data_IF_664061861617
#
_entry.id   IF_664061861617
#
_cell.length_a   1.000
_cell.length_b   1.000
_cell.length_c   1.000
_cell.angle_alpha   90.00
_cell.angle_beta   90.00
_cell.angle_gamma   90.00
#
_symmetry.space_group_name_H-M   'P 1'
#
loop_
_entity.id
_entity.type
_entity.pdbx_description
1 polymer ?
#
# COMPACT_ATOMS: atom_id res chain seq x y z
N UNK A 1 -5.36 14.56 -12.21
CA UNK A 1 -5.46 13.47 -13.03
C UNK A 1 -4.25 12.22 -11.63
N UNK A 2 -3.73 12.98 -10.68
CA UNK A 2 -3.51 12.08 -9.58
C UNK A 2 -5.06 11.25 -9.08
N UNK A 3 -5.90 11.88 -8.52
CA UNK A 3 -7.43 11.33 -8.22
C UNK A 3 -7.84 10.16 -9.17
N UNK A 4 -7.57 10.51 -10.37
CA UNK A 4 -7.92 9.62 -11.08
C UNK A 4 -7.49 8.65 -11.39
N UNK A 5 -6.02 8.73 -10.80
CA UNK A 5 -5.45 7.59 -11.18
C UNK A 5 -5.71 6.80 -9.45
N UNK A 6 -5.73 7.15 -8.63
CA UNK A 6 -6.46 6.58 -7.20
C UNK A 6 -7.64 5.94 -7.78
N UNK A 7 -9.09 6.50 -7.99
CA UNK A 7 -9.65 6.03 -8.01
C UNK A 7 -9.69 4.48 -9.07
N UNK A 8 -9.18 4.72 -10.17
CA UNK A 8 -8.60 3.32 -10.75
C UNK A 8 -7.88 2.65 -10.02
N UNK A 9 -7.59 2.83 -8.46
CA UNK A 9 -6.79 1.96 -7.65
C UNK A 9 -4.99 1.78 -8.71
N UNK A 10 -4.72 2.66 -9.65
CA UNK A 10 -3.44 2.63 -10.36
C UNK A 10 -2.49 3.31 -8.82
N UNK A 11 -1.48 2.96 -8.26
CA UNK A 11 -0.50 3.53 -7.55
C UNK A 11 0.76 4.23 -8.88
N UNK A 12 1.37 5.03 -8.35
CA UNK A 12 2.05 6.05 -8.65
C UNK A 12 3.75 5.91 -8.11
N UNK A 13 4.56 5.37 -8.63
CA UNK A 13 5.64 5.49 -7.37
C UNK A 13 6.69 6.73 -8.54
N UNK A 14 7.10 7.50 -8.29
CA UNK A 14 7.60 8.94 -8.53
C UNK A 14 9.32 8.36 -8.07
N UNK A 15 10.34 8.87 -9.04
CA UNK A 15 11.46 8.69 -9.02
C UNK A 15 12.44 10.38 -9.43
N UNK A 16 13.10 10.44 -8.48
CA UNK A 16 14.12 11.95 -8.79
C UNK A 16 15.66 11.93 -9.09
N UNK A 17 15.55 11.87 -10.61
CA UNK A 17 17.02 12.10 -11.13
C UNK A 17 17.72 12.68 -10.68
N UNK A 18 18.91 12.87 -10.77
CA UNK A 18 20.29 13.88 -10.23
C UNK A 18 19.80 14.99 -11.29
N UNK A 19 19.79 15.60 -10.16
CA UNK A 19 19.30 17.26 -10.71
C UNK A 19 18.00 17.62 -10.64
N UNK A 20 16.79 17.27 -10.06
CA UNK A 20 15.47 17.55 -9.97
C UNK A 20 15.75 17.81 -8.15
N UNK A 21 16.54 17.76 -7.41
CA UNK A 21 16.52 18.21 -6.02
C UNK A 21 17.15 19.93 -5.97
N UNK A 22 17.59 20.45 -7.02
CA UNK A 22 17.81 21.69 -7.59
C UNK A 22 16.55 22.19 -7.87
N UNK A 23 15.49 21.84 -8.55
CA UNK A 23 14.17 22.25 -8.27
C UNK A 23 13.05 22.44 -7.79
N UNK A 24 13.31 22.31 -6.26
CA UNK A 24 12.20 22.60 -5.08
C UNK A 24 10.55 21.96 -5.86
N UNK A 25 10.35 22.95 -6.44
CA UNK A 25 9.08 22.99 -6.74
C UNK A 25 8.37 21.86 -7.48
N UNK A 26 9.77 21.79 -8.26
CA UNK A 26 8.95 19.98 -9.14
C UNK A 26 8.78 18.72 -8.15
N UNK A 27 10.29 19.06 -7.19
CA UNK A 27 10.32 17.84 -6.22
C UNK A 27 9.05 17.70 -5.62
N UNK A 28 8.59 18.24 -4.73
CA UNK A 28 7.14 18.49 -4.22
C UNK A 28 6.10 18.14 -4.97
N UNK A 29 6.14 18.66 -6.49
CA UNK A 29 4.98 18.18 -7.37
C UNK A 29 4.83 16.16 -6.94
N UNK A 30 6.16 15.86 -7.74
CA UNK A 30 6.78 14.32 -7.53
C UNK A 30 6.06 13.50 -6.02
N UNK A 31 6.76 14.26 -5.19
CA UNK A 31 5.96 13.86 -4.16
C UNK A 31 4.65 13.43 -3.53
N UNK A 32 3.93 15.03 -4.19
CA UNK A 32 2.64 15.50 -3.87
C UNK A 32 1.46 14.06 -5.03
N UNK A 33 1.77 13.68 -6.22
CA UNK A 33 1.53 12.69 -6.83
C UNK A 33 2.01 11.23 -6.34
N UNK A 34 3.28 11.09 -5.92
CA UNK A 34 3.10 9.51 -5.55
C UNK A 34 2.40 9.56 -3.76
N UNK A 35 1.85 10.24 -3.22
CA UNK A 35 1.21 10.22 -1.79
C UNK A 35 0.09 10.14 -2.29
N UNK A 36 -0.43 11.01 -3.15
CA UNK A 36 -1.78 10.89 -3.49
C UNK A 36 -2.21 9.39 -3.93
N UNK A 37 -1.67 9.04 -4.58
CA UNK A 37 -1.97 7.57 -5.29
C UNK A 37 -1.94 6.24 -4.24
N UNK A 38 -0.96 6.98 -2.67
CA UNK A 38 -0.82 5.91 -2.15
C UNK A 38 1.16 5.08 -2.85
N UNK A 39 1.83 5.55 -3.62
CA UNK A 39 3.34 5.23 -4.16
C UNK A 39 4.01 6.36 -3.10
N UNK A 40 5.23 6.18 -3.80
CA UNK A 40 6.73 6.48 -2.89
C UNK A 40 7.60 6.98 -3.80
N UNK A 41 8.06 7.98 -3.17
CA UNK A 41 8.96 9.46 -3.96
C UNK A 41 10.43 8.59 -3.59
N UNK A 42 11.17 8.39 -4.47
CA UNK A 42 12.20 7.95 -4.44
C UNK A 42 13.49 9.36 -4.67
N UNK A 43 14.09 9.74 -4.31
CA UNK A 43 15.96 10.39 -4.53
C UNK A 43 16.28 9.20 -5.27
N UNK A 44 16.74 9.61 -6.83
CA UNK A 44 17.58 8.54 -6.85
C UNK A 44 19.14 9.52 -7.38
N UNK A 45 20.45 8.87 -7.01
CA UNK A 45 21.81 9.84 -7.00
C UNK A 45 22.06 8.85 -7.72
N UNK A 46 21.98 7.78 -8.17
CA UNK A 46 22.92 6.83 -9.01
C UNK A 46 22.05 6.27 -10.05
N UNK A 47 21.80 6.30 -10.97
CA UNK A 47 20.43 5.52 -12.26
C UNK A 47 20.98 4.01 -12.31
N UNK A 48 22.18 3.45 -11.79
CA UNK A 48 22.67 2.07 -11.49
C UNK A 48 21.52 1.49 -10.46
N UNK A 49 21.55 2.35 -10.00
CA UNK A 49 20.08 1.35 -8.62
C UNK A 49 18.69 1.25 -9.34
N UNK A 50 18.36 1.84 -10.01
CA UNK A 50 16.80 1.97 -10.91
C UNK A 50 16.53 0.85 -11.15
N UNK A 51 17.35 -0.03 -11.95
CA UNK A 51 16.97 -1.73 -11.52
C UNK A 51 16.19 -2.45 -10.40
N UNK A 52 16.97 -2.21 -9.34
CA UNK A 52 16.92 -2.91 -7.98
C UNK A 52 15.56 -2.08 -7.09
N UNK A 53 15.89 -0.98 -7.42
CA UNK A 53 14.28 0.00 -6.78
C UNK A 53 13.24 -0.78 -7.50
N UNK A 54 12.89 -0.32 -8.83
CA UNK A 54 11.93 -1.30 -9.48
C UNK A 54 11.54 -2.77 -9.45
N UNK A 55 12.91 -3.62 -9.24
CA UNK A 55 12.91 -5.14 -8.44
C UNK A 55 11.88 -5.11 -7.36
N UNK A 56 12.34 -4.32 -6.38
CA UNK A 56 12.48 -4.14 -4.94
C UNK A 56 10.84 -3.67 -4.76
N UNK A 57 10.26 -2.40 -5.55
CA UNK A 57 9.06 -2.20 -5.96
C UNK A 57 8.29 -2.90 -6.46
N UNK A 58 8.47 -3.92 -7.50
CA UNK A 58 7.81 -5.71 -7.69
C UNK A 58 6.89 -5.88 -6.79
N UNK A 59 8.06 -6.36 -5.48
CA UNK A 59 8.11 -7.28 -4.67
C UNK A 59 7.28 -6.64 -3.57
N UNK A 60 7.26 -5.19 -3.02
CA UNK A 60 6.33 -4.57 -2.36
C UNK A 60 4.89 -4.61 -2.66
N UNK A 61 4.99 -4.83 -4.38
CA UNK A 61 3.58 -4.64 -4.81
C UNK A 61 2.86 -6.00 -5.02
N UNK A 62 3.44 -7.29 -4.47
CA UNK A 62 3.29 -8.62 -4.59
C UNK A 62 3.34 -8.84 -3.21
N UNK A 63 3.94 -8.24 -2.38
CA UNK A 63 3.57 -8.37 -1.15
C UNK A 63 2.07 -7.49 -0.27
N UNK A 64 1.93 -6.38 -1.24
CA UNK A 64 0.96 -5.73 -0.83
C UNK A 64 -0.63 -6.67 -0.70
N UNK A 65 -0.41 -6.96 -2.64
CA UNK A 65 -1.78 -8.08 -2.83
C UNK A 65 -1.77 -8.89 -2.19
N UNK A 66 -0.46 -9.75 -1.38
CA UNK A 66 -0.80 -10.90 -0.46
C UNK A 66 -1.48 -10.18 0.92
N UNK A 67 -1.32 -9.08 1.36
CA UNK A 67 -1.75 -8.59 2.91
C UNK A 67 -3.62 -8.49 2.57
N UNK A 68 -3.14 -7.80 1.24
CA UNK A 68 -4.90 -7.73 0.55
C UNK A 68 -5.89 -9.38 0.75
N UNK A 69 -4.89 -9.96 0.29
CA UNK A 69 -5.42 -11.27 0.31
C UNK A 69 -6.02 -12.09 2.01
N UNK A 70 -4.97 -11.73 2.53
CA UNK A 70 -5.07 -12.23 4.18
C UNK A 70 -6.15 -11.33 4.80
N UNK A 71 -6.49 -10.00 4.31
CA UNK A 71 -7.84 -9.14 4.88
C UNK A 71 -9.09 -9.53 4.55
N UNK A 72 -8.83 -10.40 3.06
CA UNK A 72 -9.95 -10.98 2.78
C UNK A 72 -10.57 -12.13 3.10
N UNK A 73 -9.38 -13.54 3.67
CA UNK A 73 -9.89 -14.32 4.35
C UNK A 73 -10.53 -13.69 5.88
N UNK A 74 -9.56 -13.10 6.89
CA UNK A 74 -10.41 -12.75 7.99
C UNK A 74 -11.65 -12.14 7.82
N UNK A 75 -11.76 -11.28 6.76
CA UNK A 75 -13.45 -10.36 6.52
C UNK A 75 -14.44 -12.08 6.05
N UNK A 76 -13.95 -12.69 5.51
CA UNK A 76 -14.86 -13.93 5.42
C UNK A 76 -15.36 -14.23 6.42
N UNK A 77 -14.42 -14.81 7.16
CA UNK A 77 -14.21 -15.96 8.67
C UNK A 77 -14.92 -15.00 9.69
N UNK A 78 -15.17 -13.74 9.43
CA UNK A 78 -15.55 -12.89 10.15
C UNK A 78 -16.67 -11.65 10.04
N UNK A 79 -17.23 -11.91 8.47
CA UNK A 79 -18.39 -10.89 7.76
C UNK A 79 -19.66 -10.25 8.34
N UNK A 80 -19.76 -11.55 9.12
CA UNK A 80 -21.61 -10.60 9.81
C UNK A 80 -21.03 -10.15 10.97
N UNK A 81 -19.64 -10.27 12.12
CA UNK A 81 -19.80 -9.28 12.27
C UNK A 81 -18.77 -7.69 12.02
N UNK A 82 -17.93 -7.75 11.47
CA UNK A 82 -17.41 -6.82 10.86
C UNK A 82 -18.25 -5.90 9.42
N UNK A 83 -19.19 -6.43 9.35
CA UNK A 83 -20.60 -5.80 8.19
C UNK A 83 -21.06 -4.85 9.04
N UNK A 84 -21.55 -5.11 10.57
CA UNK A 84 -21.99 -4.44 11.77
C UNK A 84 -21.53 -3.43 12.34
N UNK A 85 -20.24 -3.45 11.76
CA UNK A 85 -19.10 -2.62 12.62
C UNK A 85 -19.16 -1.22 11.80
N UNK A 86 -17.84 -0.05 12.17
CA UNK A 86 -18.16 0.88 11.88
C UNK A 86 -16.32 0.69 11.47
N UNK A 87 -16.14 1.22 10.26
CA UNK A 87 -14.80 1.31 9.26
C UNK A 87 -13.98 1.03 10.47
N UNK A 88 -13.36 1.79 11.31
CA UNK A 88 -12.65 2.62 12.34
C UNK A 88 -12.30 0.97 13.13
N UNK A 89 -13.40 0.10 13.63
CA UNK A 89 -13.61 -0.70 14.49
C UNK A 89 -13.38 -1.95 13.35
N UNK A 90 -13.60 -1.96 12.36
CA UNK A 90 -13.19 -2.88 10.96
C UNK A 90 -11.92 -3.11 11.27
N UNK A 91 -11.34 -2.01 10.91
CA UNK A 91 -9.89 -1.69 10.46
C UNK A 91 -9.16 -2.27 11.80
N UNK A 92 -9.53 -1.87 12.70
CA UNK A 92 -8.88 -2.45 14.11
C UNK A 92 -8.57 -3.81 14.31
N UNK A 93 -10.03 -4.84 14.38
CA UNK A 93 -10.04 -5.94 14.22
C UNK A 93 -9.07 -6.33 13.83
N UNK A 94 -9.55 -6.18 12.27
CA UNK A 94 -8.14 -6.77 11.24
C UNK A 94 -6.52 -6.65 11.62
N UNK A 95 -6.69 -5.49 12.09
CA UNK A 95 -5.44 -5.06 12.96
C UNK A 95 -4.60 -5.94 13.58
N UNK A 96 -5.24 -6.23 14.54
CA UNK A 96 -5.12 -7.01 16.01
C UNK A 96 -5.09 -8.36 15.64
N UNK A 97 -6.01 -9.10 14.46
CA UNK A 97 -6.11 -10.29 14.36
C UNK A 97 -4.85 -10.53 13.26
N UNK A 98 -4.30 -9.93 12.35
CA UNK A 98 -3.50 -10.06 11.63
C UNK A 98 -1.93 -9.68 12.19
N UNK A 99 -2.11 -8.74 13.41
CA UNK A 99 -0.57 -8.83 14.36
C UNK A 99 -0.71 -10.23 15.04
N UNK A 100 -1.42 -10.37 15.54
CA UNK A 100 -1.45 -11.83 16.56
C UNK A 100 -1.17 -12.96 15.53
N UNK A 101 -1.70 -13.22 14.36
CA UNK A 101 -0.90 -13.72 13.39
C UNK A 101 0.57 -13.86 13.02
N UNK A 102 0.93 -12.98 13.90
CA UNK A 102 2.53 -12.65 13.40
C UNK A 102 2.72 -12.09 11.86
N UNK A 103 1.71 -11.62 11.39
CA UNK A 103 1.99 -10.99 9.87
C UNK A 103 3.10 -10.38 9.67
N UNK A 104 4.06 -10.06 8.77
CA UNK A 104 5.31 -9.21 8.51
C UNK A 104 4.62 -8.91 7.08
N UNK A 105 5.45 -7.29 6.64
CA UNK A 105 5.27 -6.42 5.89
C UNK A 105 6.32 -6.41 4.82
N UNK A 106 6.57 -6.46 3.94
CA UNK A 106 7.89 -6.20 3.26
C UNK A 106 7.58 -4.38 2.88
N UNK A 107 8.65 -3.74 3.29
CA UNK A 107 9.46 -2.14 3.12
C UNK A 107 11.03 -1.92 2.97
N UNK A 108 10.79 -1.16 2.69
CA UNK A 108 12.19 -0.09 2.42
C UNK A 108 12.54 0.04 3.85
N UNK A 109 13.72 -0.42 4.37
CA UNK A 109 14.24 0.22 5.57
C UNK A 109 14.43 1.70 6.08
N UNK A 110 14.92 2.07 5.29
CA UNK A 110 15.90 3.66 5.32
C UNK A 110 15.48 4.69 4.55
N UNK A 111 14.43 4.73 4.16
CA UNK A 111 14.16 5.84 3.42
C UNK A 111 15.20 6.14 1.96
N UNK A 112 15.85 5.58 1.85
CA UNK A 112 17.19 5.43 0.75
C UNK A 112 17.40 4.14 -0.08
N UNK A 113 16.44 4.00 -0.21
CA UNK A 113 15.49 2.83 -1.44
C UNK A 113 16.48 1.69 -1.81
N UNK A 114 17.10 1.08 -1.41
CA UNK A 114 17.99 0.39 -1.39
C UNK A 114 17.91 -1.58 -1.14
N UNK A 115 17.09 -1.27 0.36
CA UNK A 115 16.58 -2.85 0.85
C UNK A 115 15.37 -3.00 1.34
N UNK A 116 15.09 -3.85 0.93
CA UNK A 116 14.04 -4.30 1.32
C UNK A 116 13.96 -5.28 2.90
N UNK A 117 13.15 -4.80 3.99
CA UNK A 117 13.48 -5.87 4.88
C UNK A 117 11.95 -6.36 5.18
N UNK A 118 11.37 -7.36 5.92
CA UNK A 118 10.22 -7.13 6.61
C UNK A 118 10.32 -6.88 7.91
N UNK A 119 9.17 -5.53 7.94
CA UNK A 119 8.88 -5.48 9.10
C UNK A 119 7.44 -6.05 9.99
N UNK A 120 7.34 -5.67 11.18
CA UNK A 120 5.71 -5.77 11.72
C UNK A 120 4.44 -5.03 11.07
N UNK A 121 3.34 -5.75 10.53
CA UNK A 121 2.24 -5.02 10.39
C UNK A 121 1.60 -3.90 10.93
N UNK A 122 1.45 -2.84 10.36
CA UNK A 122 0.91 -1.71 10.87
C UNK A 122 -0.21 -1.43 10.24
N UNK A 123 -1.04 -0.35 11.20
CA UNK A 123 -2.61 -0.03 10.98
C UNK A 123 -2.76 0.46 9.37
N UNK A 124 -1.89 1.36 9.08
CA UNK A 124 -1.71 1.47 7.81
C UNK A 124 -2.21 0.82 6.63
N UNK A 125 -1.13 0.02 6.41
CA UNK A 125 -1.32 -1.29 6.02
C UNK A 125 -2.47 -2.45 5.58
N UNK A 126 -3.37 -1.98 6.74
CA UNK A 126 -4.31 -2.90 6.95
C UNK A 126 -5.47 -2.06 6.33
N UNK A 127 -5.34 -0.08 6.46
CA UNK A 127 -6.06 0.35 5.85
C UNK A 127 -6.04 0.37 4.46
N UNK A 128 -5.03 0.26 4.19
CA UNK A 128 -4.57 0.36 2.54
C UNK A 128 -5.53 -0.85 1.69
N UNK A 129 -5.22 -2.20 2.36
CA UNK A 129 -5.51 -3.31 1.74
C UNK A 129 -7.69 -3.14 2.22
N UNK A 130 -8.12 -2.68 3.16
CA UNK A 130 -9.39 -2.38 3.34
C UNK A 130 -9.85 -1.81 2.47
N UNK A 131 -9.36 -0.36 1.98
CA UNK A 131 -9.86 0.30 1.30
C UNK A 131 -10.20 -0.47 -0.19
N UNK A 132 -9.44 -1.29 -0.57
CA UNK A 132 -9.19 -2.25 -1.89
C UNK A 132 -10.92 -3.27 -1.76
N UNK A 133 -10.76 -3.96 -0.30
CA UNK A 133 -11.27 -4.94 -0.24
C UNK A 133 -12.70 -4.80 0.35
N UNK A 134 -12.91 -3.85 0.81
CA UNK A 134 -14.25 -3.25 1.26
C UNK A 134 -14.98 -3.01 -0.10
N UNK A 135 -14.64 -2.06 -0.92
CA UNK A 135 -14.68 -1.89 -2.50
C UNK A 135 -15.50 -2.91 -2.86
N UNK A 136 -14.70 -3.69 -2.90
CA UNK A 136 -15.00 -5.23 -3.57
C UNK A 136 -16.08 -5.73 -3.04
N UNK A 137 -16.51 -5.90 -1.96
CA UNK A 137 -17.50 -6.57 -0.83
C UNK A 137 -18.78 -5.37 -1.36
N UNK A 138 -18.78 -3.94 -1.37
CA UNK A 138 -19.84 -3.44 -1.79
C UNK A 138 -20.55 -4.15 -3.24
N UNK A 139 -19.25 -4.09 -3.86
CA UNK A 139 -19.77 -3.82 -5.33
C UNK A 139 -20.58 -6.05 -5.98
N UNK A 140 -20.51 -6.67 -4.59
CA UNK A 140 -20.57 -8.05 -4.80
C UNK A 140 -21.91 -8.31 -3.90
N UNK A 141 -22.78 -7.21 -4.33
CA UNK A 141 -24.81 -7.59 -3.57
C UNK A 141 -25.23 -9.24 -4.01
N UNK A 142 -24.53 -10.13 -4.82
CA UNK A 142 -24.56 -11.12 -5.37
C UNK A 142 -23.86 -12.15 -5.27
N UNK A 143 -22.82 -12.45 -3.65
CA UNK A 143 -22.34 -13.62 -3.90
C UNK A 143 -22.73 -14.27 -2.82
N UNK A 144 -24.30 -14.48 -2.48
CA UNK A 144 -24.82 -16.02 -1.79
C UNK A 144 -25.40 -16.83 -2.69
N UNK A 145 -24.24 -17.89 -3.13
CA UNK A 145 -24.40 -19.19 -3.30
C UNK A 145 -23.33 -19.98 -3.00
#
# INVERSE_FOLDING_TARGET
>A
QAESCREMNIVIHTVGCRGITSFTAAEEVFKSVAKRTGGLYFPLDNAQLLINLISGLADRQLDRRRVEGLVREVFHQHADALLAAETEEQVRFLTETLQARKIRVLDFTDGTNQKLSFRELRKEDVELAWDVVSREAQLSPAGMV
#
